data_IF_143173820522
#
_entry.id   IF_143173820522
#
_cell.length_a   1.000
_cell.length_b   1.000
_cell.length_c   1.000
_cell.angle_alpha   90.00
_cell.angle_beta   90.00
_cell.angle_gamma   90.00
#
_symmetry.space_group_name_H-M   'P 1'
#
loop_
_entity.id
_entity.type
_entity.pdbx_description
1 polymer ?
#
# COMPACT_ATOMS: atom_id res chain seq x y z
N UNK A 1 -0.23 21.88 2.93
CA UNK A 1 -0.37 21.88 2.19
C UNK A 1 -0.59 20.44 1.78
N UNK A 2 -0.82 19.72 1.11
CA UNK A 2 -1.18 18.43 1.03
C UNK A 2 -0.13 17.89 -0.43
N UNK A 3 0.28 16.25 -0.53
CA UNK A 3 0.87 15.74 -1.82
C UNK A 3 0.97 14.18 -1.02
N UNK A 4 1.79 13.59 -2.17
CA UNK A 4 2.79 12.23 -2.15
C UNK A 4 3.16 12.37 -3.36
N UNK A 5 4.06 10.88 -3.19
CA UNK A 5 5.08 10.74 -4.32
C UNK A 5 4.86 10.26 -5.22
N UNK A 6 4.48 10.85 -6.08
CA UNK A 6 3.37 10.15 -7.09
C UNK A 6 4.56 9.46 -8.36
N UNK A 7 5.59 10.15 -8.24
CA UNK A 7 7.00 9.28 -9.32
C UNK A 7 6.74 8.46 -9.53
N UNK A 8 6.69 7.93 -8.60
CA UNK A 8 5.72 5.91 -8.36
C UNK A 8 4.80 5.72 -8.56
N UNK A 9 4.49 4.78 -9.52
CA UNK A 9 3.20 4.04 -9.63
C UNK A 9 2.26 3.99 -8.70
N UNK A 10 3.12 3.32 -7.57
CA UNK A 10 1.94 2.47 -6.55
C UNK A 10 1.85 3.23 -5.48
N UNK A 11 1.88 4.55 -5.06
CA UNK A 11 1.39 5.42 -4.34
C UNK A 11 0.03 6.04 -5.20
N UNK A 12 0.39 6.15 -6.36
CA UNK A 12 -1.01 6.28 -7.05
C UNK A 12 -1.91 5.57 -6.99
N UNK A 13 -1.21 4.19 -7.19
CA UNK A 13 -2.30 2.65 -7.15
C UNK A 13 -2.84 3.07 -5.84
N UNK A 14 -1.85 3.10 -4.26
CA UNK A 14 -2.45 3.03 -3.35
C UNK A 14 -3.80 4.07 -3.23
N UNK A 15 -3.31 5.10 -3.26
CA UNK A 15 -4.38 6.26 -2.89
C UNK A 15 -5.64 5.69 -3.82
N UNK A 16 -5.40 5.13 -4.88
CA UNK A 16 -7.10 4.75 -5.56
C UNK A 16 -7.47 3.71 -4.50
N UNK A 17 -6.88 2.48 -4.36
CA UNK A 17 -7.14 1.43 -3.80
C UNK A 17 -8.12 2.02 -2.53
N UNK A 18 -7.31 3.15 -1.56
CA UNK A 18 -7.84 3.76 -0.07
C UNK A 18 -8.71 4.00 -0.79
N UNK A 19 -8.94 5.79 -1.66
CA UNK A 19 -10.72 6.05 -1.87
C UNK A 19 -11.59 5.42 -2.75
N UNK A 20 -11.38 3.31 -2.76
CA UNK A 20 -11.89 2.74 -3.22
C UNK A 20 -12.21 1.58 -2.33
N UNK A 21 -11.56 1.59 -1.26
CA UNK A 21 -11.67 0.32 -0.11
C UNK A 21 -13.46 0.74 0.29
N UNK A 22 -13.98 1.12 0.45
CA UNK A 22 -15.73 1.15 0.71
C UNK A 22 -16.31 0.17 -0.20
N UNK A 23 -16.03 0.42 -1.63
CA UNK A 23 -16.77 -0.49 -2.54
C UNK A 23 -15.78 -2.12 -2.76
N UNK A 24 -14.33 -1.80 -2.87
CA UNK A 24 -13.66 -3.11 -2.81
C UNK A 24 -14.18 -4.19 -1.83
N UNK A 25 -14.75 -3.85 -0.71
CA UNK A 25 -15.34 -4.31 0.37
C UNK A 25 -16.05 -4.62 0.42
N UNK A 26 -17.41 -4.10 -0.28
CA UNK A 26 -19.15 -4.68 -0.78
C UNK A 26 -18.80 -6.37 -1.23
N UNK A 27 -20.22 -7.04 -0.94
CA UNK A 27 -20.10 -8.39 -2.18
C UNK A 27 -19.34 -8.40 -3.34
N UNK A 28 -20.33 -7.53 -3.81
CA UNK A 28 -19.84 -7.23 -5.26
C UNK A 28 -18.27 -6.83 -5.62
N UNK A 29 -17.83 -6.41 -4.53
CA UNK A 29 -16.10 -5.34 -4.91
C UNK A 29 -15.34 -7.10 -4.45
N UNK A 30 -16.05 -7.54 -3.24
CA UNK A 30 -15.20 -8.72 -3.08
C UNK A 30 -15.36 -10.36 -4.14
N UNK A 31 -15.93 -9.98 -5.06
CA UNK A 31 -16.83 -11.03 -6.28
C UNK A 31 -15.41 -10.24 -7.27
N UNK A 32 -15.39 -9.45 -7.30
CA UNK A 32 -14.55 -9.03 -8.42
C UNK A 32 -13.15 -9.08 -8.22
N UNK A 33 -12.72 -9.10 -6.85
CA UNK A 33 -11.17 -8.78 -6.46
C UNK A 33 -11.21 -10.66 -7.06
N UNK A 34 -12.03 -11.37 -6.82
CA UNK A 34 -11.98 -13.32 -6.77
C UNK A 34 -11.84 -13.47 -7.47
N UNK A 35 -12.21 -13.43 -8.40
CA UNK A 35 -12.50 -13.02 -10.51
C UNK A 35 -10.98 -12.67 -11.09
N UNK A 36 -10.86 -11.37 -10.76
CA UNK A 36 -9.43 -10.74 -11.22
C UNK A 36 -8.32 -11.58 -11.01
N UNK A 37 -7.84 -12.29 -9.21
CA UNK A 37 -7.03 -12.75 -9.18
C UNK A 37 -6.97 -14.41 -9.35
N UNK A 38 -8.15 -14.74 -9.98
CA UNK A 38 -8.12 -16.05 -10.67
C UNK A 38 -7.47 -16.34 -12.29
N UNK A 39 -6.21 -16.88 -12.42
CA UNK A 39 -5.65 -16.86 -13.17
C UNK A 39 -6.25 -17.96 -13.92
N UNK A 40 -7.10 -18.47 -13.75
CA UNK A 40 -7.92 -19.98 -14.61
C UNK A 40 -9.24 -19.43 -14.96
N UNK A 41 -9.59 -18.52 -14.52
CA UNK A 41 -11.05 -17.26 -15.23
C UNK A 41 -10.55 -16.80 -16.39
N UNK A 42 -11.18 -17.34 -17.79
CA UNK A 42 -10.87 -17.05 -18.74
C UNK A 42 -12.22 -16.12 -18.91
N UNK A 43 -12.76 -15.74 -17.98
CA UNK A 43 -14.28 -14.46 -18.41
C UNK A 43 -13.10 -12.91 -17.97
N UNK A 44 -11.95 -12.98 -18.11
CA UNK A 44 -11.44 -11.70 -17.35
C UNK A 44 -12.19 -10.42 -17.13
N UNK A 45 -12.78 -10.28 -15.57
CA UNK A 45 -13.21 -9.24 -15.43
C UNK A 45 -12.64 -7.82 -15.65
N UNK A 46 -12.88 -6.84 -16.34
CA UNK A 46 -12.45 -5.40 -16.85
C UNK A 46 -12.70 -4.43 -15.76
N UNK A 47 -12.63 -3.55 -15.65
CA UNK A 47 -12.23 -1.87 -14.91
C UNK A 47 -13.87 -1.53 -15.17
N UNK A 48 -14.05 -1.67 -15.83
CA UNK A 48 -16.06 -1.16 -16.95
C UNK A 48 -17.01 -1.27 -15.76
N UNK A 49 -16.70 -2.45 -15.07
CA UNK A 49 -17.92 -2.98 -13.93
C UNK A 49 -18.27 -2.00 -12.87
N UNK A 50 -19.18 -2.31 -11.93
CA UNK A 50 -20.19 -1.37 -11.03
C UNK A 50 -19.34 -0.98 -10.03
N UNK A 51 -18.09 -1.03 -10.05
CA UNK A 51 -16.64 -0.99 -8.66
C UNK A 51 -15.75 0.45 -9.04
N UNK A 52 -15.53 0.11 -10.10
CA UNK A 52 -14.23 0.94 -10.50
C UNK A 52 -14.63 2.36 -11.03
N UNK A 53 -15.84 2.22 -12.07
CA UNK A 53 -16.13 3.64 -12.48
C UNK A 53 -16.27 4.55 -11.45
N UNK A 54 -17.05 4.68 -9.84
CA UNK A 54 -17.27 5.00 -9.25
C UNK A 54 -15.62 5.64 -8.94
N UNK A 55 -15.09 4.58 -8.20
CA UNK A 55 -13.70 4.58 -7.46
C UNK A 55 -12.62 5.81 -7.98
N UNK A 56 -13.04 5.49 -9.90
CA UNK A 56 -12.10 6.62 -10.54
C UNK A 56 -13.10 8.33 -10.58
N UNK A 57 -14.44 7.75 -10.69
CA UNK A 57 -14.99 9.36 -10.44
C UNK A 57 -14.43 10.25 -8.87
N UNK A 58 -14.37 9.34 -7.83
CA UNK A 58 -13.25 9.82 -6.73
C UNK A 58 -11.98 10.30 -6.74
N UNK A 59 -11.64 9.05 -7.35
CA UNK A 59 -10.16 9.96 -7.59
C UNK A 59 -10.07 11.20 -8.61
N UNK A 60 -10.52 11.35 -9.08
CA UNK A 60 -10.70 12.56 -9.78
C UNK A 60 -11.52 14.02 -9.00
N UNK A 61 -12.41 13.47 -8.10
CA UNK A 61 -12.67 14.46 -7.27
C UNK A 61 -11.57 15.12 -6.33
N UNK A 62 -10.86 13.64 -5.84
CA UNK A 62 -9.84 14.67 -4.77
C UNK A 62 -8.92 14.65 -5.11
N UNK A 63 -8.67 14.65 -6.50
CA UNK A 63 -7.35 15.47 -7.35
C UNK A 63 -7.58 17.15 -7.45
N UNK A 64 -8.92 17.31 -7.95
CA UNK A 64 -9.48 18.97 -7.93
C UNK A 64 -9.49 18.86 -6.47
N UNK A 65 -10.21 18.36 -5.55
CA UNK A 65 -10.67 19.11 -4.04
C UNK A 65 -8.68 19.57 -3.52
N UNK A 66 -7.97 18.30 -3.78
CA UNK A 66 -6.36 18.94 -3.32
C UNK A 66 -5.86 19.79 -3.93
N UNK A 67 -6.40 20.25 -5.18
CA UNK A 67 -5.32 21.24 -5.81
C UNK A 67 -3.92 20.26 -6.53
N UNK A 68 -4.03 18.66 -6.57
CA UNK A 68 -2.70 18.55 -7.28
C UNK A 68 -2.52 18.88 -8.25
N UNK A 69 -1.48 19.23 -9.11
CA UNK A 69 -0.69 19.76 -10.06
C UNK A 69 0.27 18.76 -10.85
N UNK A 70 0.89 18.87 -12.02
CA UNK A 70 1.17 17.77 -12.79
C UNK A 70 2.45 18.23 -12.13
N UNK A 71 3.06 19.27 -11.51
CA UNK A 71 4.39 19.25 -10.80
C UNK A 71 4.43 18.52 -9.42
N UNK A 72 3.25 18.28 -8.91
CA UNK A 72 3.33 17.42 -7.84
C UNK A 72 3.92 15.91 -8.15
N UNK A 73 3.44 15.20 -9.29
CA UNK A 73 3.66 13.88 -10.20
C UNK A 73 5.20 13.76 -10.35
N UNK A 74 6.24 14.81 -9.99
CA UNK A 74 7.15 14.76 -9.88
C UNK A 74 7.90 14.41 -8.95
N UNK A 75 7.52 14.83 -7.78
CA UNK A 75 7.80 14.59 -6.32
C UNK A 75 8.28 13.15 -6.40
N UNK A 76 9.37 12.79 -5.26
CA UNK A 76 9.76 11.44 -5.44
C UNK A 76 9.54 11.53 -3.58
N UNK A 77 10.11 10.18 -2.81
CA UNK A 77 9.75 9.62 -1.67
C UNK A 77 10.58 11.14 -1.06
N UNK A 78 12.05 11.36 -1.00
CA UNK A 78 12.77 12.01 -0.35
C UNK A 78 12.08 13.54 -0.73
N UNK A 79 12.38 13.87 -1.83
CA UNK A 79 11.14 14.94 -1.85
C UNK A 79 10.24 15.53 -0.53
N UNK A 80 9.31 14.86 -0.31
CA UNK A 80 8.10 14.80 0.00
C UNK A 80 8.37 14.86 1.22
N UNK A 81 9.21 13.70 2.05
CA UNK A 81 9.37 13.51 3.33
C UNK A 81 10.30 14.49 3.61
N UNK A 82 11.15 15.04 3.22
CA UNK A 82 11.74 16.72 3.36
C UNK A 82 10.79 17.89 3.76
N UNK A 83 9.50 18.02 2.74
CA UNK A 83 8.59 19.20 2.71
C UNK A 83 7.98 18.58 4.04
N UNK A 84 7.41 17.55 4.27
CA UNK A 84 7.01 16.92 5.49
C UNK A 84 7.88 17.58 6.86
N UNK A 85 9.24 16.78 7.11
CA UNK A 85 9.62 17.48 7.91
C UNK A 85 10.27 18.97 8.24
N UNK A 86 9.97 19.91 7.23
CA UNK A 86 10.15 21.22 7.48
C UNK A 86 8.87 21.55 7.75
N UNK A 87 7.59 21.39 8.13
CA UNK A 87 6.41 21.74 8.03
C UNK A 87 5.55 22.17 6.77
N UNK A 88 6.30 22.40 5.68
CA UNK A 88 5.46 22.85 4.66
C UNK A 88 4.32 22.00 4.23
N UNK A 89 3.93 20.71 4.63
CA UNK A 89 2.84 19.54 4.17
C UNK A 89 2.24 19.46 5.31
N UNK A 90 1.12 19.56 5.92
CA UNK A 90 0.39 18.88 7.03
C UNK A 90 -0.03 17.60 6.72
N UNK A 91 0.42 16.93 5.31
CA UNK A 91 -0.45 15.33 5.62
C UNK A 91 0.48 15.14 3.93
N UNK A 92 0.37 14.04 3.85
CA UNK A 92 1.07 13.37 2.66
C UNK A 92 0.56 11.82 3.06
N UNK A 93 0.40 11.00 1.69
CA UNK A 93 0.30 9.55 1.54
C UNK A 93 2.01 8.74 2.38
N UNK A 94 1.50 7.65 2.81
CA UNK A 94 2.99 6.79 3.71
C UNK A 94 2.21 6.17 4.70
N UNK A 95 3.72 5.32 4.86
CA UNK A 95 2.97 3.95 6.20
C UNK A 95 3.11 4.48 7.15
N UNK A 96 3.00 3.03 7.91
CA UNK A 96 3.63 3.26 9.25
C UNK A 96 4.45 3.62 9.85
N UNK A 97 5.42 3.14 8.88
CA UNK A 97 7.01 3.03 9.48
C UNK A 97 7.21 4.70 9.13
N UNK A 98 7.00 5.37 8.08
CA UNK A 98 7.32 6.95 8.15
C UNK A 98 6.89 7.92 9.26
N UNK A 99 5.85 7.46 10.22
CA UNK A 99 5.40 7.59 11.92
C UNK A 99 6.98 7.41 12.45
N UNK A 100 7.29 6.59 12.36
CA UNK A 100 8.18 6.18 14.03
C UNK A 100 9.46 7.01 12.93
N UNK A 101 10.00 7.03 11.72
CA UNK A 101 10.93 7.93 11.08
C UNK A 101 11.04 9.36 11.67
N UNK A 102 9.75 9.91 11.72
CA UNK A 102 9.87 11.46 12.17
C UNK A 102 9.70 11.28 13.68
N UNK A 103 9.20 10.52 14.30
CA UNK A 103 8.95 10.40 15.75
C UNK A 103 10.57 10.53 16.44
N UNK A 104 11.60 9.63 15.52
CA UNK A 104 12.70 9.78 15.91
C UNK A 104 13.66 11.32 15.52
N UNK A 105 13.20 11.93 14.72
CA UNK A 105 13.79 13.04 14.07
C UNK A 105 13.08 14.40 15.66
N UNK A 106 12.19 13.86 16.32
CA UNK A 106 11.37 15.16 17.22
C UNK A 106 9.86 15.40 16.17
N UNK A 107 9.85 14.83 15.72
CA UNK A 107 8.31 15.51 15.02
C UNK A 107 7.45 14.66 15.62
N UNK A 108 6.00 15.08 15.49
CA UNK A 108 4.92 14.76 16.31
C UNK A 108 3.98 14.16 15.13
N UNK A 109 4.27 13.02 14.21
CA UNK A 109 3.95 12.78 13.48
C UNK A 109 2.29 11.57 14.36
N UNK A 110 1.27 11.50 13.16
CA UNK A 110 0.42 10.15 13.93
C UNK A 110 0.00 10.25 12.35
N UNK A 111 -0.63 8.57 12.37
CA UNK A 111 -1.08 7.64 11.05
C UNK A 111 -2.30 8.20 11.31
N UNK A 112 -3.13 8.45 9.78
CA UNK A 112 -4.62 8.71 9.87
C UNK A 112 -4.79 7.20 8.39
N UNK A 113 -6.29 6.56 9.26
CA UNK A 113 -6.68 6.01 7.79
C UNK A 113 -6.69 6.64 6.94
N UNK A 114 -7.34 6.07 5.96
CA UNK A 114 -8.31 6.60 4.18
C UNK A 114 -9.79 7.04 5.16
N UNK A 115 -10.02 7.89 4.73
CA UNK A 115 -11.93 8.30 5.08
C UNK A 115 -12.58 7.66 3.38
N UNK A 116 -13.35 7.14 3.98
CA UNK A 116 -14.82 7.42 2.92
C UNK A 116 -15.67 8.42 2.71
N UNK A 117 -16.58 8.65 2.08
CA UNK A 117 -17.70 9.42 1.85
C UNK A 117 -18.52 9.56 3.25
N UNK A 118 -18.99 8.54 3.68
CA UNK A 118 -19.67 7.41 4.79
C UNK A 118 -18.64 8.01 6.08
N UNK A 119 -17.43 8.16 6.14
CA UNK A 119 -16.82 8.48 7.94
C UNK A 119 -16.08 7.06 7.65
N UNK A 120 -16.79 6.27 6.87
CA UNK A 120 -15.90 4.56 7.43
C UNK A 120 -14.67 5.25 6.94
N UNK A 121 -13.49 3.91 8.07
CA UNK A 121 -12.25 4.07 7.66
C UNK A 121 -11.60 3.19 7.83
N UNK A 122 -10.41 3.42 6.48
CA UNK A 122 -9.72 2.29 5.53
C UNK A 122 -8.51 2.40 6.05
N UNK A 123 -8.33 1.53 6.33
CA UNK A 123 -5.82 0.91 6.35
C UNK A 123 -6.16 0.15 5.50
N UNK A 124 -5.21 0.47 4.42
CA UNK A 124 -4.58 -1.04 3.60
C UNK A 124 -3.37 -1.31 4.77
N UNK A 125 -3.45 -2.72 4.31
CA UNK A 125 -2.53 -3.74 4.98
C UNK A 125 -1.68 -4.89 3.35
N UNK A 126 -0.62 -4.43 3.36
CA UNK A 126 0.01 -5.38 2.83
C UNK A 126 1.11 -6.51 3.56
N UNK A 127 1.46 -7.74 3.00
CA UNK A 127 2.35 -8.57 3.62
C UNK A 127 3.83 -7.48 3.21
N UNK A 128 4.64 -6.75 4.21
CA UNK A 128 5.61 -6.05 3.41
C UNK A 128 6.86 -6.70 3.06
N UNK A 129 6.87 -8.16 3.57
CA UNK A 129 8.03 -8.83 2.55
C UNK A 129 7.00 -10.48 2.27
N UNK A 130 7.32 -10.86 0.90
CA UNK A 130 6.94 -11.94 0.88
C UNK A 130 8.26 -12.35 0.31
N UNK A 131 8.44 -14.00 0.84
CA UNK A 131 9.51 -14.67 0.31
C UNK A 131 8.99 -15.75 -0.45
N UNK A 132 9.49 -15.90 -1.67
CA UNK A 132 9.25 -17.04 -2.67
C UNK A 132 10.95 -17.92 -2.60
N UNK A 133 10.57 -19.09 -2.64
CA UNK A 133 12.00 -20.28 -2.51
C UNK A 133 11.42 -20.47 -4.07
N UNK A 134 13.20 -20.46 -4.73
CA UNK A 134 13.00 -20.90 -6.09
C UNK A 134 12.83 -22.35 -6.51
N UNK A 135 12.27 -22.60 -7.91
CA UNK A 135 11.98 -23.62 -8.55
C UNK A 135 12.71 -24.94 -8.68
N UNK A 136 14.01 -23.96 -9.26
CA UNK A 136 15.23 -25.05 -8.86
C UNK A 136 15.53 -25.49 -7.74
N UNK A 137 15.26 -25.07 -6.41
CA UNK A 137 15.72 -25.89 -5.08
C UNK A 137 14.88 -27.61 -5.07
N UNK A 138 13.60 -27.57 -6.32
CA UNK A 138 12.84 -28.87 -6.29
C UNK A 138 13.77 -29.48 -6.80
N UNK A 139 15.20 -29.80 -7.41
CA UNK A 139 16.36 -31.05 -7.96
C UNK A 139 17.23 -30.64 -7.26
N UNK A 140 17.48 -29.75 -5.85
CA UNK A 140 18.58 -30.08 -5.32
C UNK A 140 17.85 -30.16 -4.04
N UNK A 141 17.59 -31.56 -3.05
CA UNK A 141 17.24 -31.54 -2.03
C UNK A 141 18.06 -31.38 -1.07
N UNK A 142 19.51 -31.33 -0.58
CA UNK A 142 20.26 -30.71 0.20
C UNK A 142 19.87 -28.97 0.38
N UNK A 143 19.86 -28.76 -0.76
CA UNK A 143 19.59 -27.08 -1.03
C UNK A 143 18.26 -26.19 -0.17
N UNK A 144 17.57 -27.35 -0.95
CA UNK A 144 16.44 -26.93 -0.59
C UNK A 144 16.18 -27.08 1.29
N UNK A 145 16.76 -28.38 1.63
CA UNK A 145 16.77 -28.19 3.41
C UNK A 145 16.82 -27.00 3.76
N UNK A 146 18.32 -26.68 3.34
CA UNK A 146 18.84 -25.45 3.88
C UNK A 146 17.93 -23.92 3.84
N UNK A 147 17.77 -23.95 2.79
CA UNK A 147 16.46 -22.92 2.27
C UNK A 147 15.45 -23.05 3.09
N UNK A 148 14.40 -23.66 3.43
CA UNK A 148 13.60 -24.36 4.21
C UNK A 148 13.72 -23.86 5.85
N UNK A 149 15.01 -24.28 6.06
CA UNK A 149 15.62 -23.89 7.43
C UNK A 149 15.59 -22.36 7.54
N UNK A 150 16.32 -21.80 6.48
CA UNK A 150 16.30 -20.06 6.72
C UNK A 150 14.90 -19.71 6.67
N UNK A 151 13.96 -20.03 6.15
CA UNK A 151 12.82 -19.91 6.02
C UNK A 151 12.33 -20.17 7.28
N UNK A 152 11.68 -21.08 7.79
CA UNK A 152 11.49 -21.16 9.27
C UNK A 152 12.05 -20.68 10.32
N UNK A 153 13.29 -20.39 10.44
CA UNK A 153 13.83 -18.91 11.06
C UNK A 153 13.48 -17.40 11.19
N UNK A 154 13.50 -17.10 9.52
CA UNK A 154 12.32 -15.97 9.63
C UNK A 154 11.14 -15.85 10.03
N UNK A 155 10.38 -16.73 9.72
CA UNK A 155 9.01 -16.94 10.18
C UNK A 155 9.06 -17.63 11.67
N UNK A 156 10.06 -17.62 12.45
CA UNK A 156 9.86 -17.62 13.46
C UNK A 156 9.41 -16.66 14.60
N UNK A 157 8.83 -16.91 15.85
CA UNK A 157 7.95 -16.33 16.58
C UNK A 157 9.01 -15.25 16.86
N UNK A 158 10.22 -15.72 17.73
CA UNK A 158 10.87 -14.70 18.14
C UNK A 158 11.92 -13.64 17.00
N UNK A 159 11.95 -14.27 15.49
CA UNK A 159 12.24 -13.23 14.69
C UNK A 159 11.42 -12.41 14.56
N UNK A 160 10.07 -12.86 14.15
CA UNK A 160 8.57 -11.76 14.09
C UNK A 160 8.34 -10.70 15.10
N UNK A 161 8.82 -10.92 16.65
CA UNK A 161 8.97 -10.23 17.62
C UNK A 161 10.00 -8.90 17.93
N UNK A 162 11.43 -9.72 17.01
CA UNK A 162 12.77 -9.20 16.60
C UNK A 162 12.23 -7.98 15.54
N UNK A 163 11.42 -8.09 14.46
CA UNK A 163 10.93 -7.15 13.54
C UNK A 163 10.50 -5.96 13.97
N UNK A 164 9.20 -6.58 14.81
CA UNK A 164 8.24 -5.65 15.50
C UNK A 164 9.05 -4.39 16.27
N UNK A 165 10.34 -5.18 16.91
CA UNK A 165 10.42 -4.54 17.75
C UNK A 165 11.46 -3.01 17.37
N UNK A 166 12.27 -3.61 16.23
CA UNK A 166 13.24 -2.72 15.40
C UNK A 166 12.01 -2.03 14.58
N UNK A 167 11.11 -1.92 14.59
CA UNK A 167 10.31 -0.98 13.81
C UNK A 167 9.74 -1.36 12.24
#
# INVERSE_FOLDING_TARGET
>A
GFTADYLYDYTCMETLQGLSAAELTTTEGRKWRTAYSDPTDTARVGLDNTVWPGAFARMEQFIRDTGLTAADLELNYDDVTGMFGKGELAMYFSSSAGVQMFREQGIDATFLPFFSQNGEKWLMTTPYFQVALNRDLEQDAARRVKAMQVLHVMLSEGAQEQILADG
#
